data_IF_642496145077
#
_entry.id   IF_642496145077
#
_cell.length_a   1.000
_cell.length_b   1.000
_cell.length_c   1.000
_cell.angle_alpha   90.00
_cell.angle_beta   90.00
_cell.angle_gamma   90.00
#
_symmetry.space_group_name_H-M   'P 1'
#
loop_
_entity.id
_entity.type
_entity.pdbx_description
1 polymer ?
#
# COMPACT_ATOMS: atom_id res chain seq x y z
N UNK A 1 14.06 -2.12 12.92
CA UNK A 1 12.85 -2.91 12.30
C UNK A 1 12.46 -4.67 13.17
N UNK A 2 12.18 -4.90 12.81
CA UNK A 2 11.57 -5.68 14.07
C UNK A 2 11.50 -7.34 14.13
N UNK A 3 11.90 -7.92 15.49
CA UNK A 3 12.24 -9.19 15.44
C UNK A 3 11.24 -10.16 15.25
N UNK A 4 9.89 -10.01 15.25
CA UNK A 4 8.61 -10.69 14.51
C UNK A 4 7.57 -9.46 13.77
N UNK A 5 7.07 -10.27 12.98
CA UNK A 5 6.15 -9.50 12.08
C UNK A 5 5.02 -8.86 13.65
N UNK A 6 4.88 -7.39 12.97
CA UNK A 6 4.06 -6.32 13.84
C UNK A 6 2.90 -7.24 13.67
N UNK A 7 1.52 -7.09 15.12
CA UNK A 7 0.89 -8.06 15.24
C UNK A 7 -0.10 -6.69 14.81
N UNK A 8 -0.10 -5.64 14.92
CA UNK A 8 -0.76 -4.44 14.69
C UNK A 8 -0.57 -2.99 13.43
N UNK A 9 -1.32 -2.44 12.93
CA UNK A 9 -0.97 -1.53 11.44
C UNK A 9 -0.28 -0.36 12.82
N UNK A 10 -0.57 -0.23 13.92
CA UNK A 10 0.25 0.80 14.29
C UNK A 10 1.74 0.23 14.98
N UNK A 11 1.50 -0.85 15.48
CA UNK A 11 3.07 -1.19 15.77
C UNK A 11 4.14 -1.32 14.18
N UNK A 12 3.21 -1.61 13.04
CA UNK A 12 3.92 -1.26 11.98
C UNK A 12 4.51 -0.06 11.60
N UNK A 13 3.94 1.25 12.42
CA UNK A 13 4.33 2.32 11.96
C UNK A 13 4.76 3.36 12.73
N UNK A 14 4.83 2.60 14.57
CA UNK A 14 5.32 3.41 15.57
C UNK A 14 7.13 3.74 15.25
N UNK A 15 7.78 2.92 14.78
CA UNK A 15 9.30 2.99 14.70
C UNK A 15 9.23 4.62 13.68
N UNK A 16 8.51 5.00 12.63
CA UNK A 16 9.11 5.82 11.91
C UNK A 16 8.71 7.06 12.26
N UNK A 17 9.10 7.88 11.51
CA UNK A 17 8.71 9.35 12.12
C UNK A 17 7.44 10.18 12.14
N UNK A 18 6.83 11.26 12.28
CA UNK A 18 5.62 11.37 12.45
C UNK A 18 4.56 11.59 11.27
N UNK A 19 5.58 12.19 10.44
CA UNK A 19 5.16 12.69 8.85
C UNK A 19 5.13 11.11 8.02
N UNK A 20 5.62 10.21 8.05
CA UNK A 20 5.55 8.81 7.48
C UNK A 20 4.45 8.02 8.08
N UNK A 21 4.22 7.78 9.37
CA UNK A 21 3.11 7.76 10.67
C UNK A 21 2.10 8.63 10.05
N UNK A 22 1.57 9.39 10.14
CA UNK A 22 0.81 10.60 9.41
C UNK A 22 0.39 9.94 7.54
N UNK A 23 1.26 9.73 6.42
CA UNK A 23 1.21 9.33 5.58
C UNK A 23 0.34 8.03 5.37
N UNK A 24 1.23 6.95 6.39
CA UNK A 24 0.76 5.17 6.58
C UNK A 24 -0.49 5.11 6.86
N UNK A 25 -1.42 5.71 8.40
CA UNK A 25 -2.75 5.89 8.45
C UNK A 25 -3.17 6.19 7.41
N UNK A 26 -2.84 7.45 6.67
CA UNK A 26 -3.98 8.48 5.49
C UNK A 26 -4.51 7.50 4.59
N UNK A 27 -2.70 6.47 4.13
CA UNK A 27 -3.18 5.74 2.60
C UNK A 27 -3.75 4.58 3.54
N UNK A 28 -3.28 3.59 4.97
CA UNK A 28 -4.76 2.88 4.76
C UNK A 28 -5.86 3.60 5.25
N UNK A 29 -6.19 4.56 5.62
CA UNK A 29 -7.50 5.55 5.89
C UNK A 29 -8.63 5.21 4.41
N UNK A 30 -7.93 5.71 3.62
CA UNK A 30 -8.13 6.27 1.60
C UNK A 30 -8.59 4.04 0.93
N UNK A 31 -7.73 3.17 1.79
CA UNK A 31 -7.70 1.81 1.21
C UNK A 31 -8.67 1.51 1.65
N UNK A 32 -9.25 1.00 3.34
CA UNK A 32 -10.27 0.81 3.75
C UNK A 32 -11.39 1.36 3.27
N UNK A 33 -11.43 2.68 3.16
CA UNK A 33 -12.88 3.22 2.58
C UNK A 33 -13.13 3.08 1.16
N UNK A 34 -12.11 3.12 0.41
CA UNK A 34 -12.52 2.51 -1.12
C UNK A 34 -12.61 1.03 -1.59
N UNK A 35 -12.38 0.37 -0.84
CA UNK A 35 -12.34 -0.97 -0.78
C UNK A 35 -12.74 -2.03 0.25
N UNK A 36 -14.27 -1.89 1.03
CA UNK A 36 -14.45 -2.50 2.13
C UNK A 36 -14.25 -4.01 1.85
N UNK A 37 -13.85 -4.72 1.00
CA UNK A 37 -14.34 -6.25 1.24
C UNK A 37 -12.51 -6.73 1.02
N UNK A 38 -11.46 -5.91 1.26
CA UNK A 38 -10.43 -5.99 1.47
C UNK A 38 -9.95 -6.41 2.83
N UNK A 39 -9.37 -7.42 2.88
CA UNK A 39 -8.96 -8.43 4.27
C UNK A 39 -7.41 -7.13 4.44
N UNK A 40 -6.88 -7.19 5.36
CA UNK A 40 -5.51 -5.93 5.79
C UNK A 40 -4.32 -7.69 6.26
N UNK A 41 -3.46 -7.69 5.63
CA UNK A 41 -2.78 -8.79 6.38
C UNK A 41 -1.24 -7.64 6.61
N UNK A 42 -0.70 -8.01 7.94
CA UNK A 42 0.54 -7.54 8.23
C UNK A 42 1.64 -8.71 8.14
N UNK A 43 2.73 -7.89 7.12
CA UNK A 43 3.89 -8.98 7.10
C UNK A 43 5.44 -8.21 7.34
N UNK A 44 6.64 -9.04 7.34
CA UNK A 44 7.56 -8.34 8.02
C UNK A 44 8.46 -9.44 8.35
N UNK A 45 9.70 -8.74 8.44
CA UNK A 45 10.85 -9.17 9.62
C UNK A 45 11.75 -8.03 9.77
N UNK A 46 12.76 -8.45 10.12
CA UNK A 46 14.05 -7.05 10.85
C UNK A 46 14.64 -6.75 9.62
N UNK A 47 14.27 -6.83 8.19
CA UNK A 47 14.72 -6.01 6.96
C UNK A 47 13.80 -5.20 6.35
N UNK A 48 12.36 -5.39 6.24
CA UNK A 48 11.28 -4.76 5.26
C UNK A 48 9.62 -5.69 6.46
N UNK A 49 8.67 -4.41 6.72
CA UNK A 49 7.65 -4.99 7.14
C UNK A 49 6.42 -4.22 6.64
N UNK A 50 5.28 -4.81 6.37
CA UNK A 50 4.64 -3.52 5.48
C UNK A 50 3.46 -4.40 5.81
N UNK A 51 2.01 -3.71 5.64
CA UNK A 51 0.40 -4.21 5.66
C UNK A 51 0.25 -4.97 4.04
N UNK A 52 -0.15 -5.72 3.83
CA UNK A 52 -0.91 -6.12 2.50
C UNK A 52 -2.40 -6.27 2.41
N UNK A 53 -3.06 -5.84 1.37
CA UNK A 53 -4.52 -5.71 1.21
C UNK A 53 -4.74 -6.78 -0.19
N UNK A 54 -5.51 -7.66 0.51
CA UNK A 54 -6.25 -8.64 -0.44
C UNK A 54 -7.68 -8.66 -0.56
N UNK A 55 -7.84 -9.58 -1.46
CA UNK A 55 -9.37 -9.54 -1.66
C UNK A 55 -9.59 -11.51 -2.39
N UNK A 56 -10.35 -11.33 -0.67
CA UNK A 56 -11.11 -12.88 -1.01
C UNK A 56 -9.86 -14.44 -0.88
N UNK A 57 -8.98 -13.42 -0.85
CA UNK A 57 -7.60 -15.18 -0.44
C UNK A 57 -6.43 -14.33 -0.77
N UNK A 58 -5.52 -14.10 0.53
CA UNK A 58 -4.26 -13.55 0.65
C UNK A 58 -3.59 -13.65 -0.24
N UNK A 59 -3.03 -14.68 -1.25
CA UNK A 59 -2.58 -14.31 -2.45
C UNK A 59 -2.68 -13.97 -3.36
N UNK A 60 -4.20 -12.48 -3.35
CA UNK A 60 -4.58 -12.04 -3.89
C UNK A 60 -4.09 -10.83 -3.78
N UNK A 61 -2.95 -10.64 -3.17
CA UNK A 61 -2.46 -9.15 -2.92
C UNK A 61 -3.25 -8.10 -4.27
N UNK A 62 -3.78 -6.89 -3.83
CA UNK A 62 -3.81 -5.86 -4.70
C UNK A 62 -2.99 -4.79 -4.27
N UNK A 63 -2.88 -4.31 -3.46
CA UNK A 63 -2.56 -3.27 -2.52
C UNK A 63 -1.53 -3.50 -1.59
N UNK A 64 -0.47 -2.99 -1.07
CA UNK A 64 0.22 -3.04 -0.09
C UNK A 64 1.49 -1.16 0.30
N UNK A 65 1.18 -1.35 1.97
CA UNK A 65 1.32 -0.59 2.75
C UNK A 65 3.19 -0.42 2.89
N UNK A 66 3.94 0.08 2.74
CA UNK A 66 5.10 0.27 3.43
C UNK A 66 5.73 1.28 3.85
N UNK A 67 5.85 1.58 4.90
CA UNK A 67 6.25 2.74 5.77
C UNK A 67 7.70 2.64 6.26
N UNK A 68 8.37 4.08 5.59
CA UNK A 68 9.92 4.19 5.46
C UNK A 68 9.99 5.65 6.53
N UNK A 69 11.57 5.99 6.55
CA UNK A 69 11.81 6.70 7.68
C UNK A 69 10.92 8.42 7.41
N UNK A 70 10.61 8.92 6.70
CA UNK A 70 10.27 9.81 6.09
C UNK A 70 9.18 9.47 5.02
N UNK A 71 8.85 8.62 5.10
CA UNK A 71 7.58 8.76 3.76
C UNK A 71 6.59 7.09 3.84
N UNK A 72 5.85 6.77 3.29
CA UNK A 72 5.15 6.01 3.12
C UNK A 72 5.27 5.14 1.87
N UNK A 73 5.27 3.83 1.20
CA UNK A 73 4.85 3.14 0.04
C UNK A 73 4.00 2.77 -0.23
N UNK A 74 3.01 3.13 -1.27
CA UNK A 74 2.11 2.29 -2.13
C UNK A 74 2.42 1.38 -3.02
N UNK A 75 2.70 -0.21 -2.92
CA UNK A 75 2.52 -1.35 -3.85
C UNK A 75 1.41 -1.43 -4.47
N UNK A 76 1.25 -1.77 -5.68
CA UNK A 76 0.07 -2.82 -6.65
C UNK A 76 0.88 -3.29 -6.94
N UNK A 77 0.15 -4.12 -7.13
CA UNK A 77 0.62 -5.46 -7.55
C UNK A 77 -0.07 -5.86 -8.75
N UNK A 78 -0.57 -5.43 -8.90
CA UNK A 78 -1.10 -5.56 -11.18
C UNK A 78 -1.10 -4.24 -11.49
N UNK A 79 0.32 -3.71 -12.36
CA UNK A 79 0.16 -2.67 -12.20
C UNK A 79 -0.54 -1.92 -14.17
N UNK A 80 -0.64 -3.72 -14.82
CA UNK A 80 -1.21 -3.36 -16.42
C UNK A 80 -2.48 -2.42 -16.56
N UNK A 81 -3.04 -1.75 -15.63
CA UNK A 81 -3.90 -0.72 -15.45
C UNK A 81 -3.23 0.64 -15.29
N UNK A 82 -1.97 0.42 -14.93
CA UNK A 82 -1.17 1.94 -14.06
C UNK A 82 -1.02 2.79 -15.30
N UNK A 83 -0.63 2.19 -16.70
CA UNK A 83 -0.36 2.83 -17.82
C UNK A 83 -0.74 4.06 -18.09
N UNK A 84 -2.07 4.40 -17.80
CA UNK A 84 -2.82 5.25 -17.80
C UNK A 84 -2.61 6.35 -16.61
N UNK A 85 -2.16 6.48 -15.69
CA UNK A 85 -1.86 7.54 -14.59
C UNK A 85 -0.71 8.36 -14.60
N UNK A 86 -1.12 9.41 -14.00
CA UNK A 86 0.07 10.18 -13.94
C UNK A 86 1.06 10.06 -13.00
N UNK A 87 0.65 8.98 -12.30
CA UNK A 87 1.58 8.29 -10.93
C UNK A 87 2.94 7.86 -11.50
N UNK A 88 4.58 8.59 -11.22
CA UNK A 88 5.93 8.44 -11.36
C UNK A 88 5.82 7.07 -10.44
N UNK A 89 5.72 5.92 -10.84
CA UNK A 89 5.66 4.57 -10.60
C UNK A 89 7.32 4.13 -10.33
N UNK A 90 7.80 3.85 -9.46
CA UNK A 90 8.92 3.95 -8.72
C UNK A 90 9.19 2.49 -8.54
N UNK A 91 10.34 1.48 -9.32
CA UNK A 91 10.80 -0.03 -9.09
C UNK A 91 10.86 -0.19 -10.34
N UNK A 92 12.27 -1.38 -11.00
CA UNK A 92 12.29 -2.30 -12.10
C UNK A 92 11.43 -3.60 -12.01
N UNK A 93 11.12 -4.11 -10.69
CA UNK A 93 10.49 -5.32 -11.00
C UNK A 93 9.08 -5.44 -11.44
N UNK A 94 8.67 -6.65 -12.06
CA UNK A 94 7.34 -6.94 -12.78
C UNK A 94 6.03 -6.95 -11.45
N UNK A 95 6.49 -7.10 -10.19
CA UNK A 95 5.65 -6.95 -9.15
C UNK A 95 6.03 -5.97 -7.81
N UNK A 96 7.00 -5.54 -8.27
CA UNK A 96 7.34 -3.73 -7.13
C UNK A 96 7.50 -2.55 -8.11
N UNK A 97 5.83 -2.14 -8.54
CA UNK A 97 5.45 -0.56 -8.69
C UNK A 97 5.34 -0.02 -7.13
N UNK A 98 5.50 0.93 -7.00
CA UNK A 98 5.25 1.28 -5.43
C UNK A 98 5.23 3.25 -6.06
N UNK A 99 4.31 3.58 -5.20
CA UNK A 99 4.29 5.21 -5.35
C UNK A 99 4.72 5.85 -4.09
N UNK A 100 5.85 6.72 -4.14
CA UNK A 100 6.01 7.28 -2.59
C UNK A 100 5.26 7.80 -2.31
N UNK A 101 4.99 8.89 -1.44
CA UNK A 101 4.40 9.57 -0.75
C UNK A 101 4.92 10.16 0.46
N UNK A 102 5.22 11.23 0.46
CA UNK A 102 6.18 12.16 1.62
C UNK A 102 4.74 12.92 2.66
N UNK A 103 4.14 13.26 2.03
CA UNK A 103 2.32 13.68 2.84
C UNK A 103 1.08 12.99 2.55
N UNK A 104 0.11 13.45 2.94
CA UNK A 104 -1.39 13.08 2.58
C UNK A 104 -1.53 14.22 1.48
N UNK A 105 -2.19 13.55 0.15
CA UNK A 105 -2.27 14.08 -0.94
C UNK A 105 -3.73 13.74 -1.79
N UNK A 106 -4.25 14.70 -1.27
CA UNK A 106 -5.70 14.47 -1.56
C UNK A 106 -6.20 14.37 -3.14
N UNK A 107 -5.79 15.13 -4.29
CA UNK A 107 -5.62 15.19 -5.68
C UNK A 107 -4.66 13.43 -6.47
N UNK A 108 -4.12 13.11 -5.73
CA UNK A 108 -3.42 12.00 -5.76
C UNK A 108 -4.42 10.71 -5.21
N UNK A 109 -4.42 11.13 -4.39
CA UNK A 109 -5.89 10.16 -3.27
C UNK A 109 -6.85 9.88 -4.51
N UNK A 110 -7.58 10.66 -5.18
CA UNK A 110 -8.74 10.49 -6.35
C UNK A 110 -8.05 10.11 -7.48
N UNK A 111 -7.12 10.05 -8.04
CA UNK A 111 -6.40 9.20 -9.11
C UNK A 111 -6.66 7.98 -8.48
N UNK A 112 -5.40 7.40 -7.32
CA UNK A 112 -5.39 6.24 -6.80
C UNK A 112 -6.70 5.54 -6.79
N UNK A 113 -7.68 6.32 -6.13
CA UNK A 113 -9.61 5.70 -5.82
C UNK A 113 -9.69 5.34 -7.67
N UNK A 114 -9.42 5.89 -8.55
CA UNK A 114 -9.84 5.51 -9.68
C UNK A 114 -8.97 4.66 -10.52
N UNK A 115 -7.69 4.62 -9.83
CA UNK A 115 -6.66 3.65 -10.37
C UNK A 115 -7.17 2.28 -10.04
N UNK A 116 -7.77 1.87 -8.60
CA UNK A 116 -7.58 1.02 -8.28
C UNK A 116 -9.62 0.63 -8.18
N UNK A 117 -10.21 1.48 -8.58
CA UNK A 117 -11.35 1.01 -8.65
C UNK A 117 -12.20 0.34 -10.51
N UNK A 118 -10.91 -0.19 -11.11
CA UNK A 118 -11.05 -1.44 -12.31
C UNK A 118 -10.65 -2.47 -11.71
N UNK A 119 -12.05 -3.21 -11.76
CA UNK A 119 -12.22 -4.48 -10.91
C UNK A 119 -10.82 -5.37 -11.59
N UNK A 120 -10.23 -5.72 -10.38
CA UNK A 120 -9.35 -7.08 -10.95
C UNK A 120 -9.86 -7.95 -11.83
N UNK A 121 -9.78 -7.96 -12.86
CA UNK A 121 -9.97 -9.77 -13.73
C UNK A 121 -10.08 -10.73 -13.12
N UNK A 122 -10.83 -11.75 -12.60
CA UNK A 122 -10.61 -12.57 -12.57
C UNK A 122 -9.85 -14.20 -13.56
N UNK A 123 -8.43 -13.99 -13.26
CA UNK A 123 -7.98 -14.75 -14.09
C UNK A 123 -9.02 -15.88 -13.97
N UNK A 124 -9.34 -16.43 -15.14
CA UNK A 124 -10.07 -17.91 -15.47
C UNK A 124 -9.00 -18.97 -15.56
#
# INVERSE_FOLDING_TARGET
MYDSPPETFQELIEPFGAEARQTAEWLRALILESFPNVEEGLYGGKKVAGALYHVGSPDRVALGIQPGDRFAKLFIHDPDHLGQSSFKLEGRGKHMRHIKFTAPDEDRAKELVELMGIPVRRRS
#
